data_IF_639823500926
#
_entry.id   IF_639823500926
#
_cell.length_a   1.000
_cell.length_b   1.000
_cell.length_c   1.000
_cell.angle_alpha   90.00
_cell.angle_beta   90.00
_cell.angle_gamma   90.00
#
_symmetry.space_group_name_H-M   'P 1'
#
loop_
_entity.id
_entity.type
_entity.pdbx_description
1 polymer ?
#
# COMPACT_ATOMS: atom_id res chain seq x y z
N UNK A 1 -34.31 3.67 -29.20
CA UNK A 1 -33.90 4.05 -27.81
C UNK A 1 -32.54 3.50 -27.66
N UNK A 2 -31.87 4.81 -27.43
CA UNK A 2 -29.87 4.77 -27.71
C UNK A 2 -30.12 4.55 -26.25
N UNK A 3 -28.96 3.87 -25.82
CA UNK A 3 -28.52 4.18 -24.18
C UNK A 3 -27.80 4.97 -24.24
N UNK A 4 -27.51 6.30 -24.39
CA UNK A 4 -26.28 7.18 -24.21
C UNK A 4 -25.30 6.88 -22.70
N UNK A 5 -24.78 5.95 -23.13
CA UNK A 5 -23.56 5.63 -21.70
C UNK A 5 -23.10 7.06 -21.35
N UNK A 6 -22.72 8.23 -20.94
CA UNK A 6 -22.30 8.82 -19.76
C UNK A 6 -21.52 8.83 -18.91
N UNK A 7 -19.97 8.30 -19.84
CA UNK A 7 -19.37 7.79 -18.66
C UNK A 7 -18.52 9.16 -17.78
N UNK A 8 -18.70 9.24 -16.70
CA UNK A 8 -18.22 10.39 -15.82
C UNK A 8 -17.53 9.46 -14.55
N UNK A 9 -16.53 10.19 -15.02
CA UNK A 9 -14.72 9.85 -13.85
C UNK A 9 -15.14 10.77 -12.88
N UNK A 10 -15.31 10.34 -11.84
CA UNK A 10 -15.31 10.80 -10.24
C UNK A 10 -13.91 10.02 -10.35
N UNK A 11 -12.90 11.55 -9.93
CA UNK A 11 -11.43 11.39 -9.98
C UNK A 11 -11.95 11.79 -8.38
N UNK A 12 -11.28 11.03 -7.54
CA UNK A 12 -11.08 12.04 -5.99
C UNK A 12 -10.38 12.59 -5.84
N UNK A 13 -10.52 13.99 -5.95
CA UNK A 13 -10.20 15.16 -5.97
C UNK A 13 -8.46 14.86 -5.25
N UNK A 14 -7.42 14.45 -5.70
CA UNK A 14 -6.58 14.19 -4.91
C UNK A 14 -5.41 15.74 -4.39
N UNK A 15 -6.24 16.36 -4.82
CA UNK A 15 -5.75 18.14 -4.53
C UNK A 15 -6.35 18.42 -3.08
N UNK A 16 -7.05 17.57 -1.92
CA UNK A 16 -7.88 17.81 -1.05
C UNK A 16 -7.47 16.70 -0.17
N UNK A 17 -5.92 16.23 0.03
CA UNK A 17 -5.04 15.66 1.20
C UNK A 17 -5.32 16.22 1.86
N UNK A 18 -5.33 16.78 3.31
CA UNK A 18 -5.28 17.55 4.21
C UNK A 18 -3.36 16.79 4.48
N UNK A 19 -2.55 17.70 4.36
CA UNK A 19 -0.83 17.50 4.87
C UNK A 19 -0.36 16.64 6.13
N UNK A 20 -1.45 16.51 7.04
CA UNK A 20 -1.35 15.63 8.25
C UNK A 20 -1.65 14.24 7.69
N UNK A 21 -1.84 13.72 6.42
CA UNK A 21 -2.47 12.65 5.54
C UNK A 21 -1.46 12.27 4.87
N UNK A 22 -0.61 13.60 4.41
CA UNK A 22 0.48 12.80 3.22
C UNK A 22 1.67 11.95 3.96
N UNK A 23 1.75 11.42 4.95
CA UNK A 23 2.97 10.95 5.42
C UNK A 23 2.58 9.67 5.71
N UNK A 24 2.47 8.63 5.70
CA UNK A 24 1.98 7.49 6.29
C UNK A 24 3.58 7.06 7.13
N UNK A 25 3.19 7.06 8.70
CA UNK A 25 4.59 6.16 9.48
C UNK A 25 3.76 5.41 9.89
N UNK A 26 4.33 4.07 10.22
CA UNK A 26 3.53 2.89 10.80
C UNK A 26 4.90 2.26 11.49
N UNK A 27 4.70 2.21 13.09
CA UNK A 27 5.48 0.80 13.63
C UNK A 27 4.90 -0.41 13.65
N UNK A 28 5.44 -1.42 13.34
CA UNK A 28 4.81 -2.67 14.16
C UNK A 28 6.33 -3.65 14.63
N UNK A 29 5.93 -4.51 15.70
CA UNK A 29 7.06 -4.86 16.42
C UNK A 29 6.53 -6.32 16.55
N UNK A 30 6.90 -7.56 16.54
CA UNK A 30 6.52 -8.72 16.94
C UNK A 30 7.60 -9.52 17.28
N UNK A 31 7.35 -10.39 18.60
CA UNK A 31 7.95 -11.61 19.05
C UNK A 31 8.08 -12.87 18.51
N UNK A 32 9.35 -13.14 18.05
CA UNK A 32 9.71 -14.15 16.93
C UNK A 32 10.36 -15.62 18.00
N UNK A 33 9.44 -16.94 17.74
CA UNK A 33 9.82 -18.16 18.14
C UNK A 33 8.41 -18.60 19.42
N UNK A 34 8.68 -20.16 19.40
CA UNK A 34 7.49 -20.92 19.95
C UNK A 34 8.03 -21.15 21.53
N UNK A 35 8.75 -21.59 21.44
CA UNK A 35 9.27 -22.38 22.94
C UNK A 35 10.83 -21.58 23.36
N UNK A 36 11.91 -21.14 23.01
CA UNK A 36 12.37 -19.85 23.43
C UNK A 36 12.09 -18.61 22.33
N UNK A 37 11.46 -17.73 23.41
CA UNK A 37 11.52 -16.28 22.35
C UNK A 37 12.81 -15.70 22.04
N UNK A 38 12.80 -16.14 20.47
CA UNK A 38 13.62 -15.63 20.14
C UNK A 38 14.41 -14.00 19.80
N UNK A 39 13.39 -13.67 20.34
CA UNK A 39 13.56 -11.91 20.48
C UNK A 39 12.38 -11.26 19.64
N UNK A 40 12.52 -10.07 19.47
CA UNK A 40 11.97 -8.96 19.39
C UNK A 40 12.40 -8.73 17.89
N UNK A 41 11.61 -8.71 16.53
CA UNK A 41 11.99 -7.94 15.69
C UNK A 41 10.91 -6.76 15.41
N UNK A 42 11.86 -5.84 15.18
CA UNK A 42 10.67 -4.62 14.73
C UNK A 42 10.93 -3.90 13.36
N UNK A 43 9.93 -3.57 12.64
CA UNK A 43 9.82 -2.62 11.94
C UNK A 43 9.42 -1.16 11.53
N UNK A 44 9.64 -0.14 11.54
CA UNK A 44 9.00 1.09 10.96
C UNK A 44 9.21 0.99 9.62
N UNK A 45 8.08 1.54 9.12
CA UNK A 45 7.65 1.58 7.33
C UNK A 45 7.02 3.48 7.55
N UNK A 46 8.10 3.92 6.55
CA UNK A 46 7.86 5.54 6.08
C UNK A 46 7.49 5.60 4.63
N UNK A 47 6.86 5.68 4.47
CA UNK A 47 6.82 6.42 2.62
C UNK A 47 6.14 7.66 2.50
N UNK A 48 6.39 8.89 1.53
CA UNK A 48 6.16 10.11 1.53
C UNK A 48 5.08 10.31 1.43
N UNK A 49 4.18 9.66 0.54
CA UNK A 49 2.52 9.81 0.30
C UNK A 49 1.92 8.93 0.62
N UNK A 50 0.68 9.30 1.19
CA UNK A 50 -0.50 8.13 1.48
C UNK A 50 -1.02 7.73 -0.32
N UNK A 51 -1.18 8.72 -0.95
CA UNK A 51 -1.73 8.79 -2.99
C UNK A 51 -0.60 8.38 -3.33
N UNK A 52 -0.93 7.18 -3.69
CA UNK A 52 0.21 6.60 -4.79
C UNK A 52 -0.52 6.93 -6.23
N UNK A 53 0.33 7.86 -6.85
CA UNK A 53 -0.12 7.91 -8.45
C UNK A 53 0.34 6.55 -9.34
N UNK A 54 -0.62 6.45 -9.84
CA UNK A 54 -0.49 5.13 -11.31
C UNK A 54 0.12 5.55 -12.17
N UNK A 55 1.73 5.09 -12.31
CA UNK A 55 3.07 5.31 -13.68
C UNK A 55 3.76 5.37 -12.50
N UNK A 56 3.71 5.86 -11.49
CA UNK A 56 4.84 6.27 -10.47
C UNK A 56 5.60 5.64 -9.70
N UNK A 57 7.07 6.06 -9.17
CA UNK A 57 7.63 5.00 -8.26
C UNK A 57 8.13 5.14 -7.66
N UNK A 58 7.30 4.41 -6.51
CA UNK A 58 7.01 5.06 -4.72
C UNK A 58 7.87 4.81 -4.26
N UNK A 59 8.55 4.85 -3.57
CA UNK A 59 9.99 4.82 -2.54
C UNK A 59 9.36 4.28 -1.10
N UNK A 60 9.36 3.49 -0.76
CA UNK A 60 9.45 2.79 0.66
C UNK A 60 10.54 2.61 1.48
N UNK A 61 10.94 3.11 2.73
CA UNK A 61 11.59 3.06 3.70
C UNK A 61 11.66 2.07 4.73
N UNK A 62 12.21 1.31 4.84
CA UNK A 62 12.24 0.27 6.10
C UNK A 62 12.87 0.49 6.96
N UNK A 63 12.93 0.82 8.27
CA UNK A 63 13.78 0.49 9.54
C UNK A 63 13.59 -0.78 10.20
N UNK A 64 14.22 -1.18 10.08
CA UNK A 64 14.36 -2.82 10.78
C UNK A 64 14.88 -3.34 11.96
N UNK A 65 14.90 -3.30 12.82
CA UNK A 65 15.59 -3.24 14.46
C UNK A 65 15.72 -5.10 15.09
N UNK A 66 16.37 -5.75 14.61
CA UNK A 66 16.41 -7.28 15.08
C UNK A 66 17.38 -7.82 16.16
N UNK A 67 16.17 -6.89 17.28
CA UNK A 67 16.57 -7.74 18.58
C UNK A 67 16.49 -9.22 18.52
N UNK A 68 16.67 -9.67 17.54
CA UNK A 68 16.44 -11.65 17.63
C UNK A 68 17.38 -12.45 17.30
N UNK A 69 17.21 -13.42 17.48
CA UNK A 69 18.52 -14.47 17.20
C UNK A 69 18.54 -14.99 15.87
N UNK A 70 17.21 -14.75 15.48
CA UNK A 70 17.24 -14.85 13.65
C UNK A 70 17.37 -14.13 12.75
N UNK A 71 18.04 -14.77 11.64
CA UNK A 71 18.14 -13.69 10.58
C UNK A 71 16.74 -12.72 10.13
N UNK A 72 16.54 -11.68 9.87
CA UNK A 72 15.58 -11.31 8.69
C UNK A 72 16.38 -11.45 7.17
N UNK A 73 15.69 -12.17 6.04
CA UNK A 73 16.08 -12.71 5.04
C UNK A 73 15.42 -12.02 3.56
N UNK A 74 14.01 -11.69 3.76
CA UNK A 74 13.22 -10.97 2.96
C UNK A 74 12.30 -9.97 3.50
N UNK A 75 12.08 -8.85 2.89
CA UNK A 75 11.06 -7.91 2.44
C UNK A 75 9.89 -8.09 1.42
N UNK A 76 8.93 -8.28 2.20
CA UNK A 76 8.28 -7.89 0.97
C UNK A 76 6.91 -7.15 0.81
N UNK A 77 6.15 -6.48 0.08
CA UNK A 77 5.59 -5.38 -0.13
C UNK A 77 4.65 -6.02 -1.59
N UNK A 78 3.16 -6.18 -0.83
CA UNK A 78 1.72 -6.47 -1.84
C UNK A 78 0.75 -5.39 -1.50
N UNK A 79 0.19 -5.07 -2.68
CA UNK A 79 -1.04 -4.21 -2.34
C UNK A 79 -2.13 -4.79 -2.96
N UNK A 80 -3.34 -4.81 -2.04
CA UNK A 80 -4.30 -5.77 -2.42
C UNK A 80 -5.43 -4.74 -2.78
N UNK A 81 -6.17 -4.76 -3.84
CA UNK A 81 -7.58 -3.65 -4.11
C UNK A 81 -8.80 -4.75 -3.38
N UNK A 82 -9.50 -4.10 -2.79
CA UNK A 82 -10.61 -4.73 -2.10
C UNK A 82 -11.71 -3.73 -2.91
N UNK A 83 -12.50 -4.69 -3.35
CA UNK A 83 -13.59 -4.02 -4.04
C UNK A 83 -15.15 -4.65 -3.25
N UNK A 84 -16.02 -3.39 -2.97
CA UNK A 84 -17.40 -3.86 -2.46
C UNK A 84 -18.33 -3.78 -3.22
N UNK A 85 -19.46 -4.03 -3.41
CA UNK A 85 -20.80 -3.45 -4.50
C UNK A 85 -21.46 -4.52 -4.47
N UNK A 86 -22.98 -3.74 -4.84
CA UNK A 86 -23.94 -4.37 -4.28
C UNK A 86 -24.50 -5.33 -6.16
N UNK A 87 -24.49 -6.32 -5.61
CA UNK A 87 -25.41 -6.87 -7.26
C UNK A 87 -26.48 -7.99 -6.62
N UNK A 88 -27.41 -8.09 -7.58
CA UNK A 88 -28.65 -8.59 -7.37
C UNK A 88 -29.08 -8.78 -6.04
N UNK A 89 -29.18 -7.71 -5.64
CA UNK A 89 -29.76 -7.31 -3.69
C UNK A 89 -28.63 -7.72 -3.03
N UNK A 90 -27.64 -8.15 -3.10
CA UNK A 90 -26.97 -8.79 -2.50
C UNK A 90 -25.45 -7.73 -2.64
N UNK A 91 -24.91 -7.58 -1.39
CA UNK A 91 -23.52 -7.31 -1.06
C UNK A 91 -22.17 -8.27 -1.56
N UNK A 92 -21.43 -7.99 -2.43
CA UNK A 92 -20.02 -8.71 -3.67
C UNK A 92 -18.96 -8.11 -2.47
N UNK A 93 -17.80 -8.72 -2.54
CA UNK A 93 -16.88 -8.43 -1.73
C UNK A 93 -16.12 -9.24 -2.50
N UNK A 94 -14.51 -8.64 -3.69
CA UNK A 94 -13.76 -9.14 -4.18
C UNK A 94 -12.24 -8.33 -3.50
N UNK A 95 -11.20 -9.51 -3.07
CA UNK A 95 -9.94 -9.28 -3.32
C UNK A 95 -9.33 -9.43 -4.16
N UNK A 96 -8.37 -8.53 -4.81
CA UNK A 96 -7.27 -8.90 -6.31
C UNK A 96 -6.01 -8.10 -5.67
N UNK A 97 -4.77 -9.64 -5.61
CA UNK A 97 -3.74 -9.07 -5.69
C UNK A 97 -3.19 -7.95 -6.81
N UNK A 98 -2.56 -6.81 -6.63
CA UNK A 98 -2.09 -5.86 -7.65
C UNK A 98 -1.06 -5.57 -7.96
N UNK A 99 0.02 -5.59 -6.26
CA UNK A 99 1.44 -5.48 -6.83
C UNK A 99 2.14 -6.67 -5.68
N UNK A 100 2.79 -6.96 -6.00
CA UNK A 100 3.75 -8.45 -5.04
C UNK A 100 5.56 -7.87 -6.00
N UNK A 101 6.04 -7.49 -4.57
CA UNK A 101 7.42 -7.21 -4.85
C UNK A 101 8.13 -8.19 -3.24
N UNK A 102 9.20 -8.52 -3.70
CA UNK A 102 10.31 -8.90 -2.78
C UNK A 102 11.63 -9.01 -3.23
N UNK A 103 12.00 -8.57 -1.89
CA UNK A 103 13.48 -8.28 -1.89
C UNK A 103 14.27 -8.64 -0.96
N UNK A 104 15.01 -9.95 -1.21
CA UNK A 104 16.28 -10.26 -0.71
C UNK A 104 17.30 -9.47 0.12
N UNK A 105 17.49 -9.42 1.40
CA UNK A 105 18.29 -8.66 2.55
C UNK A 105 18.43 -9.68 3.55
N UNK A 106 19.54 -8.95 3.90
CA UNK A 106 19.87 -9.83 5.69
C UNK A 106 20.61 -8.88 6.70
N UNK A 107 19.53 -9.19 7.12
CA UNK A 107 19.28 -7.77 8.58
C UNK A 107 20.04 -9.67 9.69
N UNK A 108 21.63 -9.45 10.45
CA UNK A 108 21.97 -10.49 11.25
C UNK A 108 21.01 -10.26 12.66
N UNK A 109 20.88 -11.14 13.07
CA UNK A 109 21.02 -10.85 14.75
C UNK A 109 21.13 -9.93 15.36
N UNK A 110 20.62 -8.87 16.28
CA UNK A 110 20.99 -7.86 16.98
C UNK A 110 21.62 -6.57 16.40
N UNK A 111 21.12 -6.85 15.16
CA UNK A 111 21.34 -5.54 14.24
C UNK A 111 20.23 -4.50 14.03
N UNK A 112 20.50 -3.43 13.38
CA UNK A 112 19.72 -2.54 12.74
C UNK A 112 20.13 -2.30 11.60
N UNK A 113 19.16 -2.09 10.62
CA UNK A 113 19.22 -1.87 9.01
C UNK A 113 18.29 -0.98 8.49
N UNK A 114 18.52 0.50 7.69
CA UNK A 114 17.52 0.76 6.78
C UNK A 114 17.64 0.15 5.56
N UNK A 115 16.37 0.06 4.67
CA UNK A 115 16.34 -0.45 3.69
C UNK A 115 15.56 -0.01 2.67
N UNK A 116 15.65 0.49 1.34
CA UNK A 116 14.98 1.09 0.65
C UNK A 116 13.99 0.18 -0.20
N UNK A 117 12.71 -0.23 -0.39
CA UNK A 117 12.02 -0.57 -1.96
C UNK A 117 11.21 0.41 -2.68
N UNK A 118 11.69 0.24 -3.85
CA UNK A 118 10.89 0.66 -4.82
C UNK A 118 9.97 0.24 -5.28
N UNK A 119 8.99 1.01 -5.85
CA UNK A 119 7.88 -0.34 -6.48
C UNK A 119 7.17 0.82 -7.54
N UNK A 120 6.15 0.41 -8.95
CA UNK A 120 5.92 0.79 -9.20
C UNK A 120 4.64 0.52 -9.19
N UNK A 121 3.23 1.52 -9.37
CA UNK A 121 1.77 1.16 -9.07
C UNK A 121 1.51 1.34 -11.22
N UNK A 122 1.13 0.21 -11.37
CA UNK A 122 0.87 0.23 -12.52
C UNK A 122 -0.62 0.32 -12.71
N UNK A 123 -1.32 0.65 -14.20
CA UNK A 123 -2.53 1.28 -14.29
C UNK A 123 -3.50 -0.05 -13.99
N UNK A 124 -4.53 0.54 -12.82
CA UNK A 124 -5.45 0.35 -11.97
C UNK A 124 -6.62 1.21 -12.09
N UNK A 125 -7.61 0.38 -11.53
CA UNK A 125 -8.82 1.46 -11.50
C UNK A 125 -8.38 2.34 -9.96
N UNK A 126 -8.93 3.54 -9.58
CA UNK A 126 -8.32 4.48 -8.49
C UNK A 126 -9.20 3.93 -7.62
N UNK A 127 -8.58 4.31 -6.28
CA UNK A 127 -9.68 4.29 -5.00
C UNK A 127 -10.88 5.14 -5.03
N UNK A 128 -12.43 4.94 -4.76
CA UNK A 128 -12.99 5.38 -4.99
C UNK A 128 -14.67 5.03 -4.31
N UNK A 129 -15.08 5.82 -3.80
CA UNK A 129 -16.20 5.23 -2.83
C UNK A 129 -17.31 6.00 -3.20
N UNK A 130 -18.55 5.26 -2.93
CA UNK A 130 -20.02 5.66 -2.90
C UNK A 130 -20.79 4.81 -1.89
N UNK A 131 -22.05 4.92 -2.13
CA UNK A 131 -22.95 4.15 -0.98
C UNK A 131 -23.16 2.57 -1.77
N UNK A 132 -23.22 2.68 -3.19
CA UNK A 132 -23.38 1.47 -3.74
C UNK A 132 -21.83 0.50 -4.15
N UNK A 133 -21.06 1.55 -4.12
CA UNK A 133 -19.40 0.71 -4.64
C UNK A 133 -18.47 1.31 -4.29
N UNK A 134 -17.34 0.77 -3.58
CA UNK A 134 -16.44 1.05 -2.93
C UNK A 134 -14.99 0.04 -3.15
N UNK A 135 -13.98 1.07 -3.96
CA UNK A 135 -12.63 0.27 -3.96
C UNK A 135 -11.97 0.85 -2.97
N UNK A 136 -11.04 0.10 -2.36
CA UNK A 136 -10.16 0.33 -1.56
C UNK A 136 -9.04 -0.57 -1.57
N UNK A 137 -7.55 0.03 -1.39
CA UNK A 137 -6.20 -0.29 -1.32
C UNK A 137 -5.70 -0.81 0.40
N UNK A 138 -5.08 -1.76 0.20
CA UNK A 138 -4.71 -1.97 1.26
C UNK A 138 -2.42 -3.02 0.94
N UNK A 139 -1.98 -1.89 1.50
CA UNK A 139 -0.50 -2.52 1.27
C UNK A 139 -0.21 -2.74 2.33
N UNK A 140 0.19 -4.39 2.63
CA UNK A 140 0.90 -4.97 3.53
C UNK A 140 2.36 -4.99 3.38
N UNK A 141 3.06 -4.87 4.00
CA UNK A 141 4.58 -5.02 3.93
C UNK A 141 4.80 -6.22 4.73
N UNK A 142 5.65 -6.84 4.72
CA UNK A 142 5.88 -8.62 5.29
C UNK A 142 7.26 -8.38 5.57
N UNK A 143 8.05 -8.83 6.73
CA UNK A 143 9.22 -9.08 7.14
C UNK A 143 9.56 -10.50 7.01
N UNK A 144 10.21 -10.92 6.86
CA UNK A 144 10.42 -12.43 6.70
C UNK A 144 11.51 -13.09 7.45
N UNK A 145 11.38 -14.04 8.55
CA UNK A 145 12.64 -13.93 9.47
C UNK A 145 12.86 -15.82 9.00
N UNK A 146 14.45 -16.07 9.72
CA UNK A 146 14.53 -17.56 9.19
C UNK A 146 13.67 -17.91 10.28
N UNK A 147 13.29 -17.70 11.13
CA UNK A 147 12.19 -18.74 12.08
C UNK A 147 11.14 -19.02 12.04
N UNK A 148 11.44 -20.73 11.86
CA UNK A 148 10.40 -21.80 11.60
C UNK A 148 9.05 -21.92 11.87
N UNK A 149 8.49 -21.05 12.61
CA UNK A 149 7.26 -20.68 13.08
C UNK A 149 7.03 -19.09 13.30
N UNK A 150 5.92 -18.82 12.95
CA UNK A 150 5.53 -17.34 12.87
C UNK A 150 6.71 -16.25 12.69
N UNK A 151 7.77 -16.64 11.39
CA UNK A 151 8.52 -15.90 11.40
C UNK A 151 8.54 -14.96 10.37
N UNK A 152 7.17 -14.13 10.09
CA UNK A 152 6.59 -13.17 8.99
C UNK A 152 5.93 -12.34 10.26
N UNK A 153 6.56 -10.56 10.21
CA UNK A 153 5.85 -9.37 10.31
C UNK A 153 5.13 -8.81 9.63
N UNK A 154 4.08 -8.64 10.02
CA UNK A 154 3.09 -7.79 8.68
C UNK A 154 2.62 -6.43 9.45
N UNK A 155 3.02 -5.90 8.12
CA UNK A 155 2.62 -4.23 8.56
C UNK A 155 1.13 -3.72 7.52
N UNK A 156 0.58 -3.46 7.56
CA UNK A 156 -0.99 -3.11 7.11
C UNK A 156 -1.14 -1.62 6.74
N UNK A 157 -1.40 -0.98 5.96
CA UNK A 157 -1.54 0.71 5.50
C UNK A 157 -2.45 0.76 4.47
N UNK A 158 -3.96 1.37 4.45
CA UNK A 158 -4.60 2.04 3.66
C UNK A 158 -4.07 3.01 2.91
N UNK A 159 -3.99 2.49 1.94
CA UNK A 159 -3.41 3.67 1.02
C UNK A 159 -4.55 4.03 -0.82
N UNK A 160 -4.26 5.32 -1.06
CA UNK A 160 -4.97 5.87 -1.76
C UNK A 160 -4.31 5.54 -3.84
N UNK A 161 -5.01 5.04 -4.74
CA UNK A 161 -4.07 5.41 -5.90
C UNK A 161 -4.89 6.30 -6.88
N UNK A 162 -4.33 7.10 -7.11
CA UNK A 162 -4.81 8.38 -7.76
C UNK A 162 -4.65 8.37 -9.55
N UNK A 163 -4.96 8.66 -10.59
CA UNK A 163 -4.54 8.78 -11.81
C UNK A 163 -3.32 9.49 -11.48
N UNK A 164 -2.62 9.57 -13.11
CA UNK A 164 -1.88 10.66 -13.27
C UNK A 164 -2.16 11.96 -13.65
N UNK A 165 -2.25 13.02 -13.34
CA UNK A 165 -3.01 14.24 -14.25
C UNK A 165 -2.72 13.93 -15.45
N UNK A 166 -3.64 13.90 -16.39
CA UNK A 166 -3.55 13.93 -17.56
C UNK A 166 -3.79 15.29 -18.14
N UNK A 167 -2.53 15.87 -18.48
CA UNK A 167 -2.56 17.10 -18.92
C UNK A 167 -2.77 17.01 -20.45
N UNK A 168 -4.24 17.22 -20.36
CA UNK A 168 -5.36 17.74 -21.27
C UNK A 168 -5.14 19.17 -21.37
N UNK A 169 -4.66 20.12 -22.55
CA UNK A 169 -4.50 21.42 -23.21
C UNK A 169 -6.24 22.39 -23.08
N UNK A 170 -6.90 21.89 -21.77
CA UNK A 170 -8.15 22.44 -22.08
C UNK A 170 -8.72 22.78 -20.54
N UNK A 171 -7.63 23.78 -20.41
CA UNK A 171 -7.91 24.29 -18.86
C UNK A 171 -7.51 25.99 -19.07
N UNK A 172 -7.45 26.23 -20.57
CA UNK A 172 -6.66 27.77 -20.94
C UNK A 172 -8.60 28.53 -21.09
N UNK A 173 -9.81 27.86 -21.23
CA UNK A 173 -10.88 28.64 -21.84
C UNK A 173 -11.82 28.55 -20.59
N UNK A 174 -11.47 28.16 -19.54
CA UNK A 174 -12.18 28.49 -17.76
C UNK A 174 -11.97 29.80 -17.21
N UNK A 175 -10.96 30.33 -17.26
CA UNK A 175 -10.75 31.32 -16.67
C UNK A 175 -10.69 32.63 -17.40
N UNK A 176 -11.57 33.26 -18.57
CA UNK A 176 -11.84 34.20 -18.99
C UNK A 176 -13.72 33.93 -18.57
N UNK A 177 -14.13 34.74 -17.48
CA UNK A 177 -15.10 34.70 -17.19
C UNK A 177 -14.98 36.20 -15.61
#
# INVERSE_FOLDING_TARGET
MEITKKLIFVVPNATYIPKDLQQINGAVSKNIGVFFKSGIVSVKTSFPQRVLITGEVIPLTLLIDNKSTCTVREVGVRIFRIARFYAKDQEKMTRQRKIMIRKSINVEPNTEQQELIEFKVHETVQTFESDLIEVKYLMHVDVFTTSAFRGTLNSVFSVIIGASPTMTEEISDCLHF
#
